data_IF_738894141828
#
_entry.id   IF_738894141828
#
_cell.length_a   1.000
_cell.length_b   1.000
_cell.length_c   1.000
_cell.angle_alpha   90.00
_cell.angle_beta   90.00
_cell.angle_gamma   90.00
#
_symmetry.space_group_name_H-M   'P 1'
#
loop_
_entity.id
_entity.type
_entity.pdbx_description
1 polymer ?
#
# COMPACT_ATOMS: atom_id res chain seq x y z
N UNK A 1 -103.95 1.10 24.22
CA UNK A 1 -104.13 -0.22 25.20
C UNK A 1 -102.98 -1.66 24.10
N UNK A 2 -102.16 -1.97 24.75
CA UNK A 2 -101.59 -3.43 24.29
C UNK A 2 -101.67 -3.39 22.96
N UNK A 3 -100.07 -3.05 22.10
CA UNK A 3 -98.97 -4.36 22.00
C UNK A 3 -99.14 -4.71 21.00
N UNK A 4 -97.55 -4.97 20.24
CA UNK A 4 -96.57 -6.01 19.76
C UNK A 4 -95.49 -5.27 19.14
N UNK A 5 -94.23 -6.47 19.93
CA UNK A 5 -93.15 -6.53 19.48
C UNK A 5 -92.65 -7.25 18.15
N UNK A 6 -91.89 -6.70 17.22
CA UNK A 6 -90.95 -7.54 16.36
C UNK A 6 -89.60 -6.56 16.23
N UNK A 7 -88.32 -6.44 17.09
CA UNK A 7 -87.13 -8.18 16.58
C UNK A 7 -86.87 -7.56 15.31
N UNK A 8 -85.68 -6.82 14.93
CA UNK A 8 -85.03 -6.12 14.06
C UNK A 8 -83.24 -6.39 14.08
N UNK A 9 -82.67 -7.42 13.95
CA UNK A 9 -80.93 -7.47 14.46
C UNK A 9 -80.48 -6.97 13.36
N UNK A 10 -80.25 -5.64 13.63
CA UNK A 10 -78.90 -5.22 12.49
C UNK A 10 -77.14 -4.98 13.12
N UNK A 11 -76.70 -6.66 13.28
CA UNK A 11 -75.55 -6.40 13.43
C UNK A 11 -74.65 -5.09 12.48
N UNK A 12 -74.27 -4.40 12.86
CA UNK A 12 -73.08 -3.90 11.45
C UNK A 12 -71.79 -4.33 11.61
N UNK A 13 -71.38 -5.46 10.91
CA UNK A 13 -70.12 -5.91 10.47
C UNK A 13 -69.67 -4.46 9.96
N UNK A 14 -68.23 -3.90 10.61
CA UNK A 14 -67.73 -3.09 9.98
C UNK A 14 -66.18 -4.29 9.67
N UNK A 15 -65.92 -4.36 8.14
CA UNK A 15 -64.55 -4.76 7.53
C UNK A 15 -64.06 -3.53 7.54
N UNK A 16 -63.06 -3.45 8.98
CA UNK A 16 -61.30 -3.14 8.15
C UNK A 16 -61.23 -3.72 7.48
N UNK A 17 -60.95 -3.54 6.64
CA UNK A 17 -59.56 -3.57 5.68
C UNK A 17 -58.37 -3.37 5.91
N UNK A 18 -57.70 -3.88 5.88
CA UNK A 18 -56.47 -3.70 6.81
C UNK A 18 -55.49 -3.20 5.75
N UNK A 19 -54.69 -1.82 5.88
CA UNK A 19 -53.93 -1.32 4.76
C UNK A 19 -52.56 -1.62 5.39
N UNK A 20 -52.13 -3.02 4.68
CA UNK A 20 -51.14 -3.97 5.14
C UNK A 20 -50.20 -3.83 3.78
N UNK A 21 -50.20 -2.63 3.20
CA UNK A 21 -49.42 -2.88 1.82
C UNK A 21 -48.62 -1.44 1.20
N UNK A 22 -47.40 -1.23 2.65
CA UNK A 22 -46.08 -0.42 1.83
C UNK A 22 -45.32 -0.38 3.11
N UNK A 23 -44.34 -1.33 3.10
CA UNK A 23 -42.98 -1.47 3.18
C UNK A 23 -41.98 -2.49 2.60
N UNK A 24 -42.18 -2.69 1.72
CA UNK A 24 -41.41 -3.91 0.47
C UNK A 24 -40.82 -2.84 -0.57
N UNK A 25 -40.23 -1.41 -0.35
CA UNK A 25 -39.33 -1.29 -1.21
C UNK A 25 -38.04 -1.44 -0.44
N UNK A 26 -37.46 -2.79 -1.22
CA UNK A 26 -36.23 -3.05 -0.78
C UNK A 26 -35.48 -2.71 -2.11
N UNK A 27 -34.78 -1.40 -1.98
CA UNK A 27 -33.77 -1.06 -2.94
C UNK A 27 -32.51 -1.97 -3.14
N UNK A 28 -32.90 -3.22 -4.09
CA UNK A 28 -31.59 -4.18 -4.31
C UNK A 28 -30.32 -2.68 -5.51
N UNK A 29 -29.84 -2.39 -4.51
CA UNK A 29 -28.58 -1.59 -5.27
C UNK A 29 -27.36 -3.27 -5.60
N UNK A 30 -27.98 -3.08 -7.17
CA UNK A 30 -26.79 -3.79 -7.75
C UNK A 30 -25.82 -3.12 -7.98
N UNK A 31 -24.63 -3.20 -6.71
CA UNK A 31 -23.31 -2.73 -6.89
C UNK A 31 -22.88 -3.87 -7.48
N UNK A 32 -22.71 -4.19 -9.16
CA UNK A 32 -22.06 -5.12 -9.58
C UNK A 32 -20.62 -4.11 -10.02
N UNK A 33 -19.87 -3.52 -8.66
CA UNK A 33 -18.48 -2.93 -8.81
C UNK A 33 -18.34 -4.40 -8.40
N UNK A 34 -17.20 -4.78 -8.97
CA UNK A 34 -16.45 -6.08 -9.03
C UNK A 34 -15.74 -5.81 -7.81
N UNK A 35 -15.24 -6.64 -6.79
CA UNK A 35 -14.90 -6.13 -5.38
C UNK A 35 -13.68 -5.67 -5.51
N UNK A 36 -13.71 -4.05 -5.25
CA UNK A 36 -12.92 -3.00 -5.11
C UNK A 36 -12.04 -3.19 -4.02
N UNK A 37 -10.41 -3.80 -4.29
CA UNK A 37 -9.87 -3.42 -2.90
C UNK A 37 -10.06 -2.77 -1.95
N UNK A 38 -10.12 -2.53 -0.51
CA UNK A 38 -10.33 -1.27 0.16
C UNK A 38 -8.97 -0.50 0.18
N UNK A 39 -8.96 0.69 0.46
CA UNK A 39 -7.38 1.89 0.70
C UNK A 39 -6.72 1.21 1.49
N UNK A 40 -7.53 0.58 3.27
CA UNK A 40 -6.79 0.21 3.90
C UNK A 40 -5.61 -1.03 3.78
N UNK A 41 -6.89 -2.08 2.83
CA UNK A 41 -6.27 -3.18 2.46
C UNK A 41 -4.83 -3.04 1.20
N UNK A 42 -4.98 -1.70 0.63
CA UNK A 42 -4.06 -1.52 -0.80
C UNK A 42 -3.01 -0.66 0.24
N UNK A 43 -3.06 0.09 1.07
CA UNK A 43 -1.68 0.56 1.93
C UNK A 43 -1.07 -0.48 3.07
N UNK A 44 -1.96 -1.58 3.64
CA UNK A 44 -1.40 -2.69 3.83
C UNK A 44 0.03 -3.56 2.86
N UNK A 45 -0.84 -3.97 1.55
CA UNK A 45 -0.01 -4.65 0.73
C UNK A 45 1.25 -3.74 0.13
N UNK A 46 0.84 -2.41 -0.25
CA UNK A 46 2.06 -1.03 -0.30
C UNK A 46 3.56 -1.37 0.60
N UNK A 47 2.80 -1.28 1.92
CA UNK A 47 3.59 -1.64 3.20
C UNK A 47 4.43 -3.08 3.32
N UNK A 48 3.53 -3.82 2.95
CA UNK A 48 4.11 -5.22 2.80
C UNK A 48 5.25 -5.80 1.53
N UNK A 49 5.02 -5.01 0.39
CA UNK A 49 5.35 -4.77 -0.95
C UNK A 49 7.74 -4.34 -0.15
N UNK A 50 7.11 -3.04 0.27
CA UNK A 50 8.58 -2.36 0.80
C UNK A 50 9.14 -3.24 1.84
N UNK A 51 8.62 -3.75 2.29
CA UNK A 51 9.05 -4.76 3.86
C UNK A 51 9.80 -5.76 2.90
N UNK A 52 9.01 -6.38 2.22
CA UNK A 52 10.17 -8.03 1.69
C UNK A 52 10.64 -7.79 0.94
N UNK A 53 11.08 -6.40 -0.12
CA UNK A 53 11.96 -5.66 -0.74
C UNK A 53 13.15 -5.34 0.14
N UNK A 54 12.88 -4.70 1.12
CA UNK A 54 14.23 -4.26 2.16
C UNK A 54 14.55 -5.67 3.00
N UNK A 55 13.34 -6.96 3.38
CA UNK A 55 14.23 -7.89 3.78
C UNK A 55 14.63 -8.57 2.67
N UNK A 56 14.25 -8.57 1.33
CA UNK A 56 15.26 -9.40 0.50
C UNK A 56 16.54 -9.54 -0.16
N UNK A 57 16.34 -7.83 0.15
CA UNK A 57 18.12 -6.91 0.00
C UNK A 57 18.98 -7.20 1.10
N UNK A 58 18.74 -7.65 2.26
CA UNK A 58 19.44 -7.79 3.52
C UNK A 58 19.59 -9.14 3.28
N UNK A 59 18.98 -10.37 3.01
CA UNK A 59 18.83 -11.50 2.85
C UNK A 59 19.92 -12.19 1.97
N UNK A 60 19.84 -11.56 0.69
CA UNK A 60 20.67 -11.42 -0.75
C UNK A 60 21.52 -11.04 -0.38
N UNK A 61 22.16 -10.14 0.11
CA UNK A 61 23.33 -9.29 0.82
C UNK A 61 24.40 -10.49 1.20
N UNK A 62 23.64 -11.33 2.41
CA UNK A 62 24.29 -11.72 3.56
C UNK A 62 24.55 -13.41 2.47
N UNK A 63 23.65 -13.89 1.80
CA UNK A 63 23.83 -15.00 0.59
C UNK A 63 25.11 -14.67 -0.76
N UNK A 64 25.10 -12.66 -1.09
CA UNK A 64 26.30 -12.70 -2.13
C UNK A 64 27.86 -12.88 -1.34
N UNK A 65 27.51 -12.18 -0.05
CA UNK A 65 28.33 -12.11 0.94
C UNK A 65 29.04 -13.88 0.93
N UNK A 66 28.30 -14.43 1.42
CA UNK A 66 28.77 -16.01 1.35
C UNK A 66 28.70 -16.42 0.70
N UNK A 67 28.52 -16.65 -0.73
CA UNK A 67 29.11 -17.01 -1.65
C UNK A 67 30.08 -16.57 -2.22
N UNK A 68 30.61 -15.56 -1.87
CA UNK A 68 31.41 -14.84 -2.16
C UNK A 68 33.01 -15.19 -1.09
N UNK A 69 32.50 -15.51 -0.20
CA UNK A 69 33.37 -15.96 0.95
C UNK A 69 33.56 -17.62 0.69
N UNK A 70 32.55 -18.13 0.03
CA UNK A 70 32.88 -19.57 -0.18
C UNK A 70 33.74 -19.75 -1.48
N UNK A 71 33.18 -19.02 -2.41
CA UNK A 71 34.40 -18.83 -3.69
C UNK A 71 35.94 -18.31 -3.10
N UNK A 72 36.47 -17.74 -2.09
CA UNK A 72 37.57 -17.14 -2.02
C UNK A 72 38.21 -18.57 -1.15
N UNK A 73 37.26 -19.35 -0.22
CA UNK A 73 38.09 -20.46 0.45
C UNK A 73 38.50 -21.60 -0.53
N UNK A 74 38.13 -21.41 -1.71
CA UNK A 74 38.45 -22.09 -2.99
C UNK A 74 39.93 -22.04 -3.23
N UNK A 75 40.26 -20.32 -3.43
CA UNK A 75 40.88 -19.84 -4.09
C UNK A 75 42.13 -20.11 -2.97
N UNK A 76 43.43 -20.67 -3.56
CA UNK A 76 45.31 -20.96 -3.11
C UNK A 76 45.39 -19.26 -3.34
N UNK A 77 45.60 -18.64 -1.86
CA UNK A 77 46.15 -16.89 -2.12
C UNK A 77 47.07 -17.57 -0.78
N UNK A 78 48.25 -16.77 -1.76
CA UNK A 78 49.51 -16.78 -0.77
C UNK A 78 49.74 -15.88 0.00
N UNK A 79 49.61 -16.17 1.81
CA UNK A 79 49.02 -14.34 2.49
C UNK A 79 50.71 -14.28 2.86
N UNK A 80 51.48 -14.42 2.58
CA UNK A 80 52.95 -13.71 2.76
C UNK A 80 53.33 -12.46 1.13
N UNK A 81 52.61 -12.82 0.40
CA UNK A 81 52.60 -11.83 -1.07
C UNK A 81 51.43 -10.84 -0.74
N UNK A 82 51.74 -9.41 -1.23
CA UNK A 82 51.24 -8.41 -1.31
C UNK A 82 50.16 -8.39 -2.74
N UNK A 83 49.02 -8.45 -2.79
CA UNK A 83 48.03 -8.48 -4.01
C UNK A 83 48.03 -6.84 -3.94
N UNK A 84 48.14 -6.62 -5.37
CA UNK A 84 48.38 -5.05 -5.47
C UNK A 84 48.96 -3.76 -4.70
N UNK A 85 50.01 -4.61 -3.98
CA UNK A 85 50.34 -3.19 -2.82
C UNK A 85 49.27 -3.61 -1.84
N UNK A 86 47.97 -4.41 -1.15
CA UNK A 86 47.46 -4.56 -0.16
C UNK A 86 47.76 -5.72 0.56
N UNK A 87 47.62 -5.58 1.42
CA UNK A 87 47.07 -6.98 2.51
C UNK A 87 46.39 -7.75 2.13
N UNK A 88 46.79 -9.08 1.79
CA UNK A 88 45.15 -10.35 1.22
C UNK A 88 44.51 -10.25 2.42
N UNK A 89 44.44 -10.07 3.52
CA UNK A 89 43.05 -10.03 4.54
C UNK A 89 42.04 -8.73 3.52
N UNK A 90 42.67 -7.88 3.63
CA UNK A 90 41.36 -6.28 3.35
C UNK A 90 41.21 -6.50 1.93
N UNK A 91 41.69 -7.38 1.09
CA UNK A 91 41.33 -7.60 -0.38
C UNK A 91 40.25 -8.84 -0.31
N UNK A 92 40.36 -9.62 0.64
CA UNK A 92 39.60 -10.75 0.72
C UNK A 92 38.71 -10.09 1.63
N UNK A 93 38.50 -9.25 2.75
CA UNK A 93 37.40 -9.03 3.46
C UNK A 93 36.32 -7.40 2.17
N UNK A 94 37.53 -6.69 1.16
CA UNK A 94 36.95 -6.32 0.25
C UNK A 94 35.99 -6.87 -0.59
N UNK A 95 36.67 -8.34 -1.16
CA UNK A 95 35.98 -9.06 -2.15
C UNK A 95 34.31 -9.58 -1.35
N UNK A 96 34.56 -10.40 -0.32
CA UNK A 96 33.76 -10.67 0.98
C UNK A 96 32.34 -9.45 0.54
N UNK A 97 33.10 -7.98 0.76
CA UNK A 97 32.06 -6.85 0.66
C UNK A 97 31.38 -6.70 -0.07
N UNK A 98 31.88 -6.67 -1.42
CA UNK A 98 31.54 -6.34 -3.00
C UNK A 98 31.07 -7.44 -2.84
N UNK A 99 30.67 -8.95 -2.75
CA UNK A 99 29.49 -9.51 -3.30
C UNK A 99 28.52 -9.41 -1.84
N UNK A 100 28.26 -9.28 -1.26
CA UNK A 100 27.60 -8.59 -0.42
C UNK A 100 26.60 -7.26 -1.01
N UNK A 101 27.36 -6.40 -1.19
CA UNK A 101 26.74 -5.17 -1.91
C UNK A 101 26.05 -6.02 -3.02
N UNK A 102 27.10 -6.40 -3.99
CA UNK A 102 26.33 -7.10 -5.21
C UNK A 102 24.57 -8.16 -5.08
N UNK A 103 24.68 -8.41 -4.47
CA UNK A 103 23.55 -9.30 -3.80
C UNK A 103 22.66 -8.32 -2.76
N UNK A 104 22.90 -7.43 -2.16
CA UNK A 104 21.73 -6.14 -1.65
C UNK A 104 20.95 -5.60 -2.85
N UNK A 105 21.99 -4.83 -4.18
CA UNK A 105 21.46 -4.48 -5.26
C UNK A 105 20.44 -5.29 -6.02
N UNK A 106 21.01 -6.77 -5.86
CA UNK A 106 19.77 -7.68 -6.61
C UNK A 106 18.40 -8.03 -5.98
N UNK A 107 18.51 -8.13 -4.50
CA UNK A 107 17.52 -8.21 -3.57
C UNK A 107 16.29 -7.59 -3.90
N UNK A 108 15.58 -6.51 -4.21
CA UNK A 108 14.84 -6.01 -4.64
C UNK A 108 13.63 -6.46 -6.17
N UNK A 109 14.87 -7.59 -6.79
CA UNK A 109 14.68 -7.57 -7.85
C UNK A 109 13.81 -9.12 -7.40
N UNK A 110 14.03 -9.89 -6.55
CA UNK A 110 13.96 -11.34 -5.89
C UNK A 110 12.59 -10.76 -5.13
N UNK A 111 12.96 -9.85 -4.48
CA UNK A 111 11.54 -9.54 -3.34
C UNK A 111 10.14 -9.19 -4.04
N UNK A 112 10.60 -8.30 -5.18
CA UNK A 112 9.62 -8.16 -6.40
C UNK A 112 8.52 -10.00 -6.20
N UNK A 113 9.32 -10.34 -6.84
CA UNK A 113 8.67 -11.63 -7.31
C UNK A 113 8.09 -12.81 -6.30
N UNK A 114 8.84 -12.81 -4.73
CA UNK A 114 7.95 -13.06 -3.91
C UNK A 114 6.86 -12.34 -3.64
N UNK A 115 6.84 -10.89 -3.75
CA UNK A 115 5.38 -9.80 -3.35
C UNK A 115 4.15 -10.58 -4.30
N UNK A 116 4.29 -11.06 -5.59
CA UNK A 116 3.73 -11.20 -6.92
C UNK A 116 3.53 -12.44 -6.51
N UNK A 117 3.79 -13.86 -6.06
CA UNK A 117 3.69 -14.86 -5.78
C UNK A 117 2.62 -14.69 -4.65
N UNK A 118 3.06 -14.15 -3.28
CA UNK A 118 2.44 -14.58 -2.48
C UNK A 118 0.64 -13.77 -2.05
N UNK A 119 1.01 -12.85 -3.03
CA UNK A 119 -0.09 -12.00 -3.46
C UNK A 119 -0.96 -11.89 -4.57
N UNK A 120 -0.58 -13.37 -5.47
CA UNK A 120 -0.90 -13.43 -6.57
C UNK A 120 -2.57 -12.94 -6.96
N UNK A 121 -3.61 -13.54 -5.91
CA UNK A 121 -5.12 -13.64 -6.35
C UNK A 121 -5.31 -11.75 -6.18
N UNK A 122 -4.55 -11.13 -5.52
CA UNK A 122 -4.92 -9.44 -5.11
C UNK A 122 -4.41 -8.49 -6.05
N UNK A 123 -3.46 -8.95 -7.13
CA UNK A 123 -2.04 -8.23 -7.70
C UNK A 123 -3.23 -7.34 -8.99
N UNK A 124 -4.03 -7.79 -9.45
CA UNK A 124 -4.72 -7.18 -10.60
C UNK A 124 -5.36 -5.70 -9.93
N UNK A 125 -6.16 -6.22 -8.63
CA UNK A 125 -6.70 -5.27 -7.38
C UNK A 125 -5.81 -4.04 -7.59
N UNK A 126 -4.31 -4.26 -6.86
CA UNK A 126 -3.23 -3.85 -6.47
C UNK A 126 -2.86 -3.31 -7.38
N UNK A 127 -2.55 -3.26 -8.65
CA UNK A 127 -2.21 -2.44 -9.18
C UNK A 127 -3.40 -1.54 -10.41
N UNK A 128 -4.79 -1.79 -10.60
CA UNK A 128 -5.36 -0.94 -10.72
C UNK A 128 -5.76 0.39 -9.67
N UNK A 129 -5.67 -0.39 -8.42
CA UNK A 129 -5.39 1.13 -7.01
C UNK A 129 -3.92 1.75 -7.04
N UNK A 130 -2.97 1.10 -7.32
CA UNK A 130 -1.44 1.87 -6.84
C UNK A 130 -1.72 3.13 -8.25
N UNK A 131 -2.18 2.89 -9.52
CA UNK A 131 -2.53 3.56 -10.49
C UNK A 131 -3.49 4.87 -10.05
N UNK A 132 -4.50 4.45 -9.60
CA UNK A 132 -5.42 5.66 -8.93
C UNK A 132 -4.56 6.31 -7.75
N UNK A 133 -4.28 5.86 -7.00
CA UNK A 133 -3.39 6.15 -6.18
C UNK A 133 -2.28 7.19 -6.70
N UNK A 134 -1.54 6.98 -7.70
CA UNK A 134 -0.83 7.47 -8.14
C UNK A 134 -0.96 8.85 -8.74
N UNK A 135 -2.50 8.59 -9.53
CA UNK A 135 -3.47 9.89 -10.30
C UNK A 135 -3.47 10.78 -9.18
N UNK A 136 -3.81 10.79 -7.82
CA UNK A 136 -4.52 11.39 -6.57
C UNK A 136 -2.60 11.88 -6.55
N UNK A 137 -1.93 11.28 -6.31
CA UNK A 137 -0.52 11.61 -5.77
C UNK A 137 -0.10 13.00 -6.88
N UNK A 138 0.03 13.02 -8.46
CA UNK A 138 0.06 13.83 -9.32
C UNK A 138 -0.78 14.58 -9.11
N UNK A 139 -1.77 14.65 -8.89
CA UNK A 139 -2.88 16.03 -8.81
C UNK A 139 -2.90 16.35 -7.50
N UNK A 140 -2.17 15.77 -6.28
CA UNK A 140 -2.20 16.55 -5.62
C UNK A 140 -0.94 16.90 -5.11
N UNK A 141 0.17 16.82 -5.77
CA UNK A 141 1.44 17.48 -5.60
C UNK A 141 1.43 18.79 -5.47
N UNK A 142 2.77 19.33 -4.85
CA UNK A 142 3.13 20.41 -5.10
C UNK A 142 4.06 20.79 -6.16
N UNK A 143 4.68 22.12 -6.64
CA UNK A 143 5.82 22.24 -7.73
C UNK A 143 6.81 22.29 -6.69
N UNK A 144 8.09 21.66 -7.00
CA UNK A 144 8.89 21.78 -6.22
C UNK A 144 10.18 23.20 -7.00
N UNK A 145 9.60 23.95 -7.80
CA UNK A 145 10.44 24.64 -8.01
C UNK A 145 10.25 25.89 -7.23
N UNK A 146 9.06 26.33 -6.36
CA UNK A 146 8.84 27.21 -4.96
C UNK A 146 9.26 27.17 -3.63
N UNK A 147 10.88 25.75 -3.79
CA UNK A 147 10.90 25.32 -2.62
C UNK A 147 12.12 26.03 -2.28
N UNK A 148 12.31 26.46 -0.67
CA UNK A 148 13.14 27.09 0.00
C UNK A 148 13.55 26.20 0.90
N UNK A 149 14.92 26.39 1.80
CA UNK A 149 15.43 25.78 2.86
C UNK A 149 14.26 26.25 4.09
N UNK A 150 13.54 27.30 4.24
CA UNK A 150 12.47 27.31 5.19
C UNK A 150 11.40 26.64 4.48
N UNK A 151 11.24 26.35 3.75
CA UNK A 151 9.85 25.71 3.40
C UNK A 151 10.08 24.30 2.22
N UNK A 152 10.59 23.65 3.16
CA UNK A 152 11.36 21.79 2.12
C UNK A 152 9.86 21.44 1.50
N UNK A 153 10.26 20.46 0.02
CA UNK A 153 9.20 20.18 -0.34
C UNK A 153 8.81 18.80 0.40
N UNK A 154 7.06 18.59 0.36
CA UNK A 154 7.00 17.35 1.17
C UNK A 154 7.14 16.28 0.18
N UNK A 155 7.23 14.81 0.58
CA UNK A 155 7.33 13.61 0.10
C UNK A 155 6.24 13.74 -1.65
N UNK A 156 7.30 14.41 -2.65
CA UNK A 156 6.77 14.64 -4.35
C UNK A 156 6.33 13.34 -4.51
N UNK A 157 6.90 11.95 -5.02
CA UNK A 157 6.50 11.05 -5.17
C UNK A 157 5.30 9.83 -4.35
N UNK A 158 5.21 10.43 -2.85
CA UNK A 158 4.35 9.31 -2.26
C UNK A 158 5.10 7.99 -1.85
N UNK A 159 6.19 8.28 -1.88
CA UNK A 159 6.96 6.91 -1.78
C UNK A 159 6.43 6.37 0.02
N UNK A 160 6.45 7.36 0.74
CA UNK A 160 6.62 7.37 2.21
C UNK A 160 4.76 7.20 3.09
N UNK A 161 4.24 7.16 2.33
CA UNK A 161 2.45 7.02 2.50
C UNK A 161 2.20 5.38 2.37
N UNK A 162 2.02 4.69 3.67
CA UNK A 162 1.71 3.50 4.02
C UNK A 162 0.58 3.53 4.85
N UNK A 163 -0.43 4.52 4.69
CA UNK A 163 -1.89 4.41 5.86
C UNK A 163 -2.52 5.68 4.95
N UNK A 164 -3.83 5.61 5.67
CA UNK A 164 -5.06 6.93 5.16
C UNK A 164 -4.49 7.92 6.21
N UNK A 165 -3.89 7.61 7.74
CA UNK A 165 -3.22 8.89 7.81
C UNK A 165 -2.34 9.71 7.43
N UNK A 166 -1.31 9.09 6.72
CA UNK A 166 0.13 8.91 6.57
C UNK A 166 -0.23 10.02 5.02
N UNK A 167 -1.67 9.78 4.45
CA UNK A 167 -2.19 10.44 3.03
C UNK A 167 -2.72 11.84 3.40
N UNK A 168 -3.54 11.57 4.57
CA UNK A 168 -4.05 12.77 5.09
C UNK A 168 -2.84 13.86 5.58
N UNK A 169 -1.81 13.48 6.23
CA UNK A 169 -0.82 14.21 6.49
C UNK A 169 -0.12 15.00 5.77
N UNK A 170 0.48 13.95 4.35
CA UNK A 170 1.16 14.27 3.35
C UNK A 170 0.11 15.84 2.71
N UNK A 171 -1.45 15.18 2.39
CA UNK A 171 -2.39 16.57 2.10
C UNK A 171 -2.13 18.05 2.79
N UNK A 172 -2.35 17.64 4.17
CA UNK A 172 -2.07 18.76 5.07
C UNK A 172 -0.44 19.47 4.89
N UNK A 173 0.82 18.78 4.29
CA UNK A 173 1.91 19.40 4.55
C UNK A 173 2.14 19.69 2.90
N UNK A 174 1.39 19.62 1.77
CA UNK A 174 1.00 19.96 0.52
C UNK A 174 0.51 21.20 0.12
N UNK A 175 -0.87 21.74 1.50
CA UNK A 175 -1.33 22.71 1.78
C UNK A 175 -0.28 23.60 2.28
N UNK A 176 0.05 23.72 3.46
CA UNK A 176 1.06 24.30 4.21
C UNK A 176 2.11 24.72 3.23
N UNK A 177 2.85 23.62 2.51
CA UNK A 177 3.47 24.42 1.75
C UNK A 177 3.24 25.53 0.63
N UNK A 178 2.07 25.18 -0.09
CA UNK A 178 1.85 26.08 -0.88
C UNK A 178 0.95 27.33 -0.51
N UNK A 179 0.97 26.87 0.69
CA UNK A 179 0.77 29.01 1.82
C UNK A 179 2.09 29.56 1.98
N UNK A 180 3.12 28.78 2.86
CA UNK A 180 4.03 29.31 2.36
C UNK A 180 4.95 29.82 1.27
N UNK A 181 5.09 29.36 0.10
CA UNK A 181 5.49 29.46 -1.40
C UNK A 181 4.94 30.91 -2.14
N UNK A 182 3.46 31.06 -1.56
CA UNK A 182 2.88 32.21 -2.00
C UNK A 182 3.15 33.24 -1.19
N UNK A 183 3.33 33.21 0.21
CA UNK A 183 3.61 34.52 0.99
C UNK A 183 5.31 35.01 0.83
N UNK A 184 6.01 34.15 0.28
CA UNK A 184 7.28 34.40 0.00
C UNK A 184 7.66 34.73 -1.49
N UNK A 185 7.15 34.61 -2.17
CA UNK A 185 6.73 35.38 -3.95
C UNK A 185 6.24 36.46 -3.75
#
# INVERSE_FOLDING_TARGET
>A
MFALKSIGIHARTSVRVGTLANNLRSSVRLNSSAPTMNWGDFFRLRKQNKRINTASSVVTAFLGAFATLTYLGNVEIDVEKPIMGLDPFMVMGGAVSLGGFVGYVAGPSVGNVIFKMVNRSAMAQFKAKDNLFLQRIKYNRVDPSSQSFSNPVPDYYGERIYSLENYKQWLRDCNAFRRKAKEFI
#
